data_IF_655671460395
#
_entry.id   IF_655671460395
#
_cell.length_a   1.000
_cell.length_b   1.000
_cell.length_c   1.000
_cell.angle_alpha   90.00
_cell.angle_beta   90.00
_cell.angle_gamma   90.00
#
_symmetry.space_group_name_H-M   'P 1'
#
loop_
_entity.id
_entity.type
_entity.pdbx_description
1 polymer ?
#
# COMPACT_ATOMS: atom_id res chain seq x y z
N UNK A 1 -23.95 -7.55 17.51
CA UNK A 1 -24.59 -8.35 18.59
C UNK A 1 -25.06 -9.57 17.74
N UNK A 2 -23.40 -11.16 18.15
CA UNK A 2 -23.90 -12.28 17.55
C UNK A 2 -25.48 -13.15 17.71
N UNK A 3 -26.54 -13.59 17.01
CA UNK A 3 -27.40 -14.16 17.22
C UNK A 3 -27.21 -15.83 17.70
N UNK A 4 -26.00 -16.19 17.02
CA UNK A 4 -25.57 -17.23 17.03
C UNK A 4 -24.86 -17.70 18.59
N UNK A 5 -25.00 -18.83 19.13
CA UNK A 5 -23.94 -19.35 20.26
C UNK A 5 -23.73 -21.15 19.73
N UNK A 6 -22.09 -21.34 20.23
CA UNK A 6 -22.06 -22.84 20.20
C UNK A 6 -21.85 -23.26 21.08
N UNK A 7 -22.55 -24.37 21.19
CA UNK A 7 -22.45 -25.33 22.76
C UNK A 7 -21.20 -26.26 22.56
N UNK A 8 -20.74 -26.56 24.14
CA UNK A 8 -19.65 -27.50 24.47
C UNK A 8 -19.59 -28.68 23.30
N UNK A 9 -20.99 -29.15 23.00
CA UNK A 9 -21.03 -30.68 21.68
C UNK A 9 -20.97 -30.44 20.30
N UNK A 10 -19.86 -28.74 20.21
CA UNK A 10 -19.95 -28.40 18.91
C UNK A 10 -20.99 -28.03 18.19
N UNK A 11 -22.30 -27.85 18.69
CA UNK A 11 -23.30 -27.91 17.98
C UNK A 11 -23.59 -26.19 18.24
N UNK A 12 -24.55 -25.86 16.70
CA UNK A 12 -24.51 -23.91 17.26
C UNK A 12 -26.24 -24.32 17.32
N UNK A 13 -26.70 -23.43 17.75
CA UNK A 13 -27.72 -22.47 18.03
C UNK A 13 -28.15 -21.22 18.15
N UNK A 14 -29.42 -20.94 17.78
CA UNK A 14 -30.03 -19.22 17.73
C UNK A 14 -30.18 -19.25 19.11
N UNK A 15 -29.59 -18.14 20.19
CA UNK A 15 -29.25 -17.77 21.34
C UNK A 15 -30.21 -17.92 21.94
N UNK A 16 -30.86 -18.60 23.16
CA UNK A 16 -31.99 -18.82 24.00
C UNK A 16 -32.96 -19.66 22.96
N UNK A 17 -32.45 -19.84 22.32
CA UNK A 17 -33.71 -21.02 21.36
C UNK A 17 -33.17 -21.97 21.40
N UNK A 18 -33.90 -23.02 22.39
CA UNK A 18 -32.92 -24.54 22.61
C UNK A 18 -33.35 -25.28 21.61
N UNK A 19 -33.00 -26.25 21.00
CA UNK A 19 -33.54 -27.26 20.07
C UNK A 19 -34.66 -27.72 20.20
N UNK A 20 -34.67 -27.84 21.56
CA UNK A 20 -36.02 -29.02 22.19
C UNK A 20 -37.48 -27.86 20.99
N UNK A 21 -36.99 -27.07 21.24
CA UNK A 21 -38.25 -25.93 20.91
C UNK A 21 -38.75 -25.77 19.69
N UNK A 22 -37.53 -26.44 18.72
CA UNK A 22 -37.55 -26.69 16.95
C UNK A 22 -37.98 -28.07 16.80
N UNK A 23 -38.09 -28.97 17.20
CA UNK A 23 -39.07 -30.37 16.96
C UNK A 23 -39.73 -30.57 16.27
N UNK A 24 -39.78 -31.67 15.52
CA UNK A 24 -41.37 -31.48 14.93
C UNK A 24 -42.32 -32.18 15.65
N UNK A 25 -43.53 -30.97 15.62
CA UNK A 25 -44.73 -31.47 16.97
C UNK A 25 -44.95 -30.51 17.44
N UNK A 26 -43.74 -29.64 17.74
CA UNK A 26 -43.91 -28.66 18.57
C UNK A 26 -44.14 -27.11 18.16
N UNK A 27 -45.28 -26.91 19.40
CA UNK A 27 -46.04 -25.80 18.75
C UNK A 27 -45.18 -24.46 18.89
N UNK A 28 -44.63 -23.37 18.16
CA UNK A 28 -43.84 -22.91 18.32
C UNK A 28 -44.31 -21.57 19.43
N UNK A 29 -43.86 -20.80 20.15
CA UNK A 29 -44.13 -19.83 20.92
C UNK A 29 -44.00 -18.66 20.40
N UNK A 30 -44.07 -17.46 21.08
CA UNK A 30 -44.30 -16.25 20.27
C UNK A 30 -42.88 -15.75 20.18
N UNK A 31 -41.78 -16.06 21.78
CA UNK A 31 -40.63 -15.88 21.80
C UNK A 31 -40.10 -16.67 20.88
N UNK A 32 -39.90 -17.62 20.09
CA UNK A 32 -39.55 -18.59 19.45
C UNK A 32 -39.46 -17.32 17.99
N UNK A 33 -40.74 -17.35 17.36
CA UNK A 33 -41.11 -16.95 16.91
C UNK A 33 -40.08 -15.52 16.36
N UNK A 34 -40.43 -14.89 17.07
CA UNK A 34 -39.75 -13.53 16.89
C UNK A 34 -37.90 -13.64 16.64
N UNK A 35 -37.74 -14.65 17.72
CA UNK A 35 -36.14 -14.78 17.47
C UNK A 35 -35.82 -15.23 16.00
N UNK A 36 -37.06 -16.29 15.70
CA UNK A 36 -36.54 -16.89 14.02
C UNK A 36 -36.57 -15.82 12.94
N UNK A 37 -37.84 -14.98 13.18
CA UNK A 37 -37.82 -13.71 12.47
C UNK A 37 -37.03 -12.62 12.36
N UNK A 38 -36.28 -12.33 13.66
CA UNK A 38 -35.26 -11.38 13.50
C UNK A 38 -33.60 -12.59 13.33
N UNK A 39 -33.94 -13.45 13.48
CA UNK A 39 -32.73 -14.55 12.63
C UNK A 39 -32.72 -14.13 10.83
N UNK A 40 -33.89 -14.30 10.38
CA UNK A 40 -34.51 -14.37 8.81
C UNK A 40 -33.75 -12.71 8.39
N UNK A 41 -34.69 -12.30 9.23
CA UNK A 41 -34.17 -10.64 8.86
C UNK A 41 -32.67 -10.18 8.48
N UNK A 42 -31.98 -10.75 10.05
CA UNK A 42 -30.48 -10.82 9.17
C UNK A 42 -29.74 -11.48 8.08
N UNK A 43 -30.52 -12.65 8.17
CA UNK A 43 -30.01 -13.23 6.61
C UNK A 43 -30.61 -12.65 5.52
N UNK A 44 -31.30 -11.70 5.66
CA UNK A 44 -32.06 -11.43 4.35
C UNK A 44 -30.90 -10.20 4.16
N UNK A 45 -31.04 -9.30 5.55
CA UNK A 45 -29.78 -8.15 5.42
C UNK A 45 -28.45 -8.55 4.85
N UNK A 46 -27.92 -9.81 4.73
CA UNK A 46 -26.54 -10.34 4.94
C UNK A 46 -27.05 -10.78 3.15
N UNK A 47 -28.01 -11.49 2.65
CA UNK A 47 -28.31 -11.66 1.10
C UNK A 47 -28.48 -10.47 0.39
N UNK A 48 -29.19 -9.53 0.84
CA UNK A 48 -28.88 -8.56 0.17
C UNK A 48 -27.70 -7.55 -0.35
N UNK A 49 -26.45 -8.18 0.64
CA UNK A 49 -25.20 -7.47 0.38
C UNK A 49 -24.77 -8.13 -1.41
N UNK A 50 -25.40 -9.24 -1.51
CA UNK A 50 -24.80 -9.53 -3.07
C UNK A 50 -23.50 -10.61 -2.44
N UNK A 51 -22.63 -10.66 -1.53
CA UNK A 51 -21.72 -11.14 -0.98
C UNK A 51 -22.20 -12.83 -0.15
N UNK A 52 -20.93 -13.70 -0.82
CA UNK A 52 -20.73 -14.97 -0.45
C UNK A 52 -19.75 -15.10 1.15
N UNK A 53 -20.00 -15.87 1.84
CA UNK A 53 -19.63 -15.82 3.17
C UNK A 53 -18.02 -15.72 2.54
N UNK A 54 -17.10 -15.90 2.01
CA UNK A 54 -15.70 -16.02 1.96
C UNK A 54 -15.34 -14.71 1.15
N UNK A 55 -16.12 -14.06 0.93
CA UNK A 55 -16.52 -12.81 0.41
C UNK A 55 -16.03 -11.56 1.41
N UNK A 56 -17.36 -11.90 2.16
CA UNK A 56 -17.28 -11.50 3.90
C UNK A 56 -16.06 -11.52 4.37
N UNK A 57 -15.24 -12.46 4.33
CA UNK A 57 -13.99 -12.68 5.40
C UNK A 57 -13.27 -11.89 4.40
N UNK A 58 -13.19 -11.53 3.16
CA UNK A 58 -11.94 -10.70 1.95
C UNK A 58 -12.55 -9.16 2.51
N UNK A 59 -13.72 -8.85 2.45
CA UNK A 59 -13.96 -7.32 3.02
C UNK A 59 -13.11 -6.61 4.55
N UNK A 60 -12.88 -8.06 5.09
CA UNK A 60 -12.26 -7.53 6.87
C UNK A 60 -10.95 -7.58 6.62
N UNK A 61 -10.67 -7.53 5.09
CA UNK A 61 -9.00 -8.32 5.00
C UNK A 61 -8.16 -6.90 4.24
N UNK A 62 -7.73 -6.35 5.41
CA UNK A 62 -7.19 -4.62 5.23
C UNK A 62 -5.88 -5.06 4.31
N UNK A 63 -5.17 -5.67 3.93
CA UNK A 63 -4.09 -6.08 2.91
C UNK A 63 -4.38 -6.22 1.61
N UNK A 64 -5.96 -7.21 1.59
CA UNK A 64 -6.62 -7.06 0.03
C UNK A 64 -7.34 -6.09 0.14
N UNK A 65 -7.36 -4.83 0.54
CA UNK A 65 -8.50 -3.65 0.05
C UNK A 65 -7.81 -3.31 -0.73
N UNK A 66 -8.39 -2.81 -1.65
CA UNK A 66 -8.17 -1.76 -2.95
C UNK A 66 -7.59 -0.13 -2.08
N UNK A 67 -7.54 -0.01 -1.20
CA UNK A 67 -7.41 1.19 -0.21
C UNK A 67 -5.71 0.57 0.11
N UNK A 68 -5.15 -0.57 0.81
CA UNK A 68 -3.92 -0.95 1.10
C UNK A 68 -3.24 -1.03 -0.31
N UNK A 69 -3.60 -1.42 -1.04
CA UNK A 69 -2.91 -1.17 -3.06
C UNK A 69 -2.43 0.22 -3.17
N UNK A 70 -3.64 0.91 -3.17
CA UNK A 70 -2.96 2.41 -3.18
C UNK A 70 -2.13 2.98 -2.58
N UNK A 71 -2.00 2.48 -0.75
CA UNK A 71 -1.30 2.72 -0.08
C UNK A 71 0.02 2.38 -0.35
N UNK A 72 0.69 1.01 -0.60
CA UNK A 72 1.70 0.62 -1.44
C UNK A 72 1.90 1.39 -2.69
N UNK A 73 1.25 1.04 -3.37
CA UNK A 73 1.68 1.95 -4.75
C UNK A 73 2.07 3.63 -4.42
N UNK A 74 1.31 4.26 -3.44
CA UNK A 74 2.02 5.81 -2.86
C UNK A 74 3.25 5.39 -2.24
N UNK A 75 3.89 4.66 -1.63
CA UNK A 75 4.63 4.38 -0.94
C UNK A 75 5.59 4.42 -1.63
N UNK A 76 5.70 3.11 -2.55
CA UNK A 76 6.42 2.76 -3.86
C UNK A 76 6.61 4.10 -4.59
N UNK A 77 5.74 4.83 -4.97
CA UNK A 77 6.49 6.26 -6.11
C UNK A 77 7.05 6.96 -5.01
N UNK A 78 6.71 7.46 -3.84
CA UNK A 78 7.09 8.37 -2.80
C UNK A 78 8.70 8.06 -2.62
N UNK A 79 8.75 6.60 -2.59
CA UNK A 79 10.27 6.14 -2.63
C UNK A 79 11.31 6.40 -4.03
N UNK A 80 10.42 6.21 -4.91
CA UNK A 80 11.42 6.43 -6.37
C UNK A 80 11.12 8.01 -6.39
N UNK A 81 11.19 8.81 -6.11
CA UNK A 81 10.82 10.27 -5.53
C UNK A 81 11.71 10.82 -4.34
N UNK A 82 11.88 10.27 -3.56
CA UNK A 82 12.45 11.29 -2.47
C UNK A 82 14.46 11.42 -2.88
N UNK A 83 14.65 12.60 -2.26
CA UNK A 83 15.78 12.48 -1.73
C UNK A 83 16.42 11.32 -1.08
N UNK A 84 17.82 11.44 -1.56
CA UNK A 84 18.78 10.45 -1.05
C UNK A 84 19.90 10.86 -0.34
N UNK A 85 20.20 11.11 0.66
CA UNK A 85 22.23 11.51 1.12
C UNK A 85 22.66 10.90 0.60
N UNK A 86 23.87 11.82 -0.17
CA UNK A 86 24.80 11.50 -0.64
C UNK A 86 25.65 10.04 0.56
N UNK A 87 25.13 9.80 2.14
CA UNK A 87 26.00 9.28 3.00
C UNK A 87 25.08 8.14 3.00
N UNK A 88 23.96 7.78 2.37
CA UNK A 88 22.94 6.51 2.27
C UNK A 88 23.99 6.07 1.24
N UNK A 89 23.53 6.29 -0.07
CA UNK A 89 24.00 5.89 -1.35
C UNK A 89 24.72 6.81 -2.63
N UNK A 90 25.22 6.67 -3.20
CA UNK A 90 25.77 7.55 -4.75
C UNK A 90 24.80 7.21 -5.97
N UNK A 91 24.07 7.76 -6.42
CA UNK A 91 23.55 7.54 -7.67
C UNK A 91 24.43 6.44 -8.75
N UNK A 92 23.73 5.89 -9.64
CA UNK A 92 24.63 5.07 -11.08
C UNK A 92 25.31 6.02 -11.82
N UNK A 93 26.74 5.40 -11.69
CA UNK A 93 27.29 6.51 -12.80
C UNK A 93 27.06 6.32 -14.27
N UNK A 94 27.09 7.92 -14.18
CA UNK A 94 26.75 8.36 -15.38
C UNK A 94 24.99 8.71 -15.84
N UNK A 95 24.44 8.35 -14.84
CA UNK A 95 22.87 8.95 -14.61
C UNK A 95 22.67 10.34 -14.29
N UNK A 96 21.58 10.54 -15.26
CA UNK A 96 21.60 12.06 -14.73
C UNK A 96 20.19 11.78 -13.48
N UNK A 97 20.75 12.45 -12.67
CA UNK A 97 19.62 12.82 -11.09
C UNK A 97 19.97 14.63 -11.17
N UNK A 98 19.02 14.95 -10.07
CA UNK A 98 18.85 16.47 -9.64
C UNK A 98 19.83 16.20 -8.08
N UNK A 99 20.66 17.41 -8.47
CA UNK A 99 21.35 17.67 -6.89
C UNK A 99 20.83 18.24 -5.97
N UNK A 100 21.18 17.97 -5.04
CA UNK A 100 21.00 19.31 -3.75
C UNK A 100 22.01 19.56 -3.03
N UNK A 101 22.59 20.69 -2.73
CA UNK A 101 23.40 21.27 -1.70
C UNK A 101 23.26 22.27 -0.09
N UNK A 102 24.06 22.13 0.82
CA UNK A 102 23.47 22.56 1.61
C UNK A 102 23.72 23.79 1.90
N UNK A 103 24.02 24.44 1.18
CA UNK A 103 24.24 26.03 1.09
C UNK A 103 23.88 26.92 -0.33
N UNK A 104 23.08 25.51 -1.17
CA UNK A 104 22.72 26.76 -2.30
C UNK A 104 21.00 26.37 -2.48
N UNK A 105 20.20 26.90 -2.96
CA UNK A 105 18.54 27.33 -2.52
C UNK A 105 18.31 26.72 -3.77
N UNK A 106 18.94 27.07 -4.63
CA UNK A 106 18.64 25.91 -6.46
C UNK A 106 18.84 24.68 -6.44
N UNK A 107 18.58 24.05 -6.94
CA UNK A 107 18.80 22.26 -7.44
C UNK A 107 19.19 22.26 -8.54
N UNK A 108 20.37 21.34 -9.03
CA UNK A 108 20.59 21.46 -10.48
C UNK A 108 20.97 20.21 -10.81
N UNK A 109 20.70 19.96 -12.24
CA UNK A 109 20.74 18.50 -12.91
C UNK A 109 21.90 18.34 -13.17
N UNK A 110 22.68 17.08 -12.67
CA UNK A 110 24.06 16.78 -12.24
C UNK A 110 24.09 14.80 -12.63
N UNK A 111 25.36 14.51 -12.80
CA UNK A 111 25.57 13.03 -12.68
C UNK A 111 26.63 12.68 -11.87
N UNK A 112 26.76 11.63 -11.22
CA UNK A 112 27.87 11.26 -10.49
C UNK A 112 28.84 9.84 -11.94
N UNK A 113 29.96 10.26 -11.50
CA UNK A 113 31.04 9.48 -12.40
C UNK A 113 32.13 8.86 -11.52
N UNK A 114 32.44 7.62 -11.48
CA UNK A 114 33.66 6.95 -10.70
C UNK A 114 34.33 6.33 -11.58
N UNK A 115 36.06 6.74 -11.24
CA UNK A 115 37.24 6.10 -12.14
C UNK A 115 37.78 5.64 -10.83
N UNK A 116 39.15 5.26 -11.50
CA UNK A 116 40.06 4.00 -10.89
C UNK A 116 40.53 4.83 -9.68
N UNK A 117 40.61 6.59 -9.38
CA UNK A 117 41.00 7.68 -8.73
C UNK A 117 39.91 7.46 -7.52
N UNK A 118 38.27 7.62 -7.88
CA UNK A 118 37.09 7.56 -7.10
C UNK A 118 36.68 8.44 -7.76
N UNK A 119 35.28 8.86 -7.16
CA UNK A 119 33.80 9.42 -7.81
C UNK A 119 33.64 11.00 -7.61
N UNK A 120 33.16 11.37 -8.24
CA UNK A 120 32.26 12.89 -8.24
C UNK A 120 31.65 13.37 -8.95
N UNK A 121 30.63 14.25 -8.70
CA UNK A 121 29.50 14.61 -9.65
C UNK A 121 30.00 16.06 -10.32
N UNK A 122 29.11 16.12 -11.18
CA UNK A 122 29.16 17.26 -12.21
C UNK A 122 28.17 17.62 -12.73
N UNK A 123 27.95 19.04 -12.95
CA UNK A 123 26.93 19.43 -13.50
C UNK A 123 26.41 19.42 -14.66
N UNK A 124 25.56 18.53 -15.16
CA UNK A 124 25.30 18.43 -16.83
C UNK A 124 25.99 17.32 -17.52
N UNK A 125 26.65 18.08 -18.51
CA UNK A 125 27.83 17.50 -18.92
C UNK A 125 29.15 18.24 -18.98
N UNK A 126 29.35 18.75 -17.51
CA UNK A 126 30.42 19.38 -17.62
C UNK A 126 31.81 18.83 -17.11
N UNK A 127 32.95 18.76 -17.38
CA UNK A 127 33.86 18.09 -17.41
C UNK A 127 34.63 18.54 -15.92
N UNK A 128 34.35 19.39 -15.30
CA UNK A 128 34.81 20.16 -14.17
C UNK A 128 34.00 19.43 -12.93
N UNK A 129 34.59 18.79 -12.04
CA UNK A 129 33.63 18.26 -10.86
C UNK A 129 33.30 19.69 -9.98
N UNK A 130 31.93 19.29 -9.47
CA UNK A 130 31.65 20.60 -8.20
C UNK A 130 32.68 20.47 -7.44
N UNK A 131 33.27 19.36 -6.84
CA UNK A 131 33.94 20.04 -5.78
C UNK A 131 35.60 20.47 -5.98
N UNK A 132 35.66 20.85 -7.17
CA UNK A 132 36.91 21.72 -7.39
C UNK A 132 36.32 23.27 -8.15
N UNK A 133 35.21 23.14 -8.00
CA UNK A 133 34.14 24.53 -7.64
C UNK A 133 33.47 24.83 -6.35
N UNK A 134 34.42 24.60 -5.02
CA UNK A 134 33.78 24.24 -4.03
C UNK A 134 32.38 24.29 -3.72
N UNK A 135 32.10 23.34 -4.62
CA UNK A 135 30.35 22.98 -4.47
C UNK A 135 30.01 21.34 -3.65
N UNK A 136 29.30 21.14 -2.65
CA UNK A 136 29.20 20.22 -2.23
C UNK A 136 27.95 19.26 -2.09
N UNK A 137 27.77 18.10 -3.12
CA UNK A 137 26.19 17.88 -2.73
C UNK A 137 26.04 16.91 -1.83
N UNK A 138 24.58 17.40 -1.21
CA UNK A 138 24.59 16.81 0.63
C UNK A 138 23.23 15.24 -0.21
N UNK A 139 22.81 15.60 -1.03
CA UNK A 139 21.65 14.83 -1.39
C UNK A 139 20.98 14.79 -2.75
N UNK A 140 20.48 13.28 -3.61
CA UNK A 140 20.09 13.68 -4.82
C UNK A 140 18.56 12.74 -5.04
N UNK A 141 18.00 13.45 -6.00
CA UNK A 141 17.08 12.41 -6.29
C UNK A 141 17.07 12.07 -8.13
N UNK A 142 16.55 10.68 -8.37
CA UNK A 142 16.26 10.54 -10.05
C UNK A 142 15.44 11.37 -10.59
N UNK A 143 16.03 11.51 -11.61
CA UNK A 143 15.05 12.19 -12.91
C UNK A 143 13.90 11.69 -13.16
N UNK A 144 12.39 12.44 -13.73
CA UNK A 144 11.68 11.15 -14.20
C UNK A 144 12.33 11.13 -16.10
N UNK A 145 12.22 9.98 -16.19
CA UNK A 145 12.95 9.18 -17.38
C UNK A 145 11.12 9.24 -18.42
N UNK A 146 10.99 9.10 -19.45
CA UNK A 146 12.15 10.24 -20.04
C UNK A 146 12.41 11.36 -20.10
N UNK A 147 13.65 11.61 -20.00
CA UNK A 147 14.30 13.34 -20.02
C UNK A 147 14.81 13.96 -20.75
N UNK A 148 15.02 12.54 -21.80
CA UNK A 148 15.81 13.07 -23.32
C UNK A 148 14.76 12.70 -24.09
N UNK A 149 14.98 13.30 -25.48
CA UNK A 149 13.61 12.73 -26.15
C UNK A 149 15.19 11.43 -27.05
N UNK A 150 13.42 10.91 -27.67
CA UNK A 150 14.09 9.67 -28.53
C UNK A 150 14.48 9.73 -29.64
N UNK A 151 15.45 10.12 -30.06
CA UNK A 151 16.28 10.62 -31.72
C UNK A 151 16.23 8.85 -32.12
N UNK A 152 14.87 9.05 -32.73
CA UNK A 152 14.98 8.00 -34.38
C UNK A 152 16.49 8.32 -34.93
N UNK A 153 17.57 6.85 -34.70
CA UNK A 153 18.74 7.25 -35.41
C UNK A 153 18.19 6.69 -37.09
N UNK A 154 18.17 8.15 -37.87
CA UNK A 154 17.96 8.12 -39.61
C UNK A 154 19.51 8.28 -40.07
#
# INVERSE_FOLDING_TARGET
>A
MRLTEKKDSGHWCLRDVPWSDLKPGVVLTEKVWEKLYGALWKLKDYEDTGLSPEEVESVNDFEKSQTYRAIAELQEEREKHRWIPVTERFPEPGDYVLLSFPDFSVPAIGRYDEDEEGGAFFIGDETESLVSQYMFVNAWMPLPKPYRAEMEEN
#
